data_IF_412032068627
#
_entry.id   IF_412032068627
#
_cell.length_a   1.000
_cell.length_b   1.000
_cell.length_c   1.000
_cell.angle_alpha   90.00
_cell.angle_beta   90.00
_cell.angle_gamma   90.00
#
_symmetry.space_group_name_H-M   'P 1'
#
loop_
_entity.id
_entity.type
_entity.pdbx_description
1 polymer ?
#
# COMPACT_ATOMS: atom_id res chain seq x y z
N UNK A 1 14.36 -7.61 -12.91
CA UNK A 1 12.78 -7.06 -13.10
C UNK A 1 12.72 -7.69 -14.03
N UNK A 2 10.95 -8.28 -14.73
CA UNK A 2 9.94 -8.28 -15.62
C UNK A 2 9.59 -6.61 -15.92
N UNK A 3 9.65 -6.29 -16.99
CA UNK A 3 9.32 -4.75 -17.10
C UNK A 3 7.85 -4.81 -16.71
N UNK A 4 7.47 -3.45 -15.98
CA UNK A 4 6.10 -3.02 -15.03
C UNK A 4 5.40 -2.96 -16.30
N UNK A 5 5.45 -3.66 -18.17
CA UNK A 5 4.56 -3.69 -18.85
C UNK A 5 3.43 -4.47 -18.64
N UNK A 6 3.62 -5.90 -17.77
CA UNK A 6 2.46 -6.45 -17.38
C UNK A 6 1.66 -6.14 -16.25
N UNK A 7 1.54 -4.70 -15.69
CA UNK A 7 0.64 -3.98 -14.97
C UNK A 7 -0.25 -3.90 -15.62
N UNK A 8 -1.51 -4.37 -15.37
CA UNK A 8 -2.89 -3.51 -15.26
C UNK A 8 -3.44 -2.29 -14.33
N UNK A 9 -3.94 -1.00 -14.67
CA UNK A 9 -4.14 -0.16 -13.59
C UNK A 9 -6.12 -0.30 -13.28
N UNK A 10 -6.43 0.12 -12.73
CA UNK A 10 -7.86 0.46 -12.05
C UNK A 10 -9.11 -0.05 -13.54
N UNK A 11 -8.47 0.47 -14.47
CA UNK A 11 -10.02 0.35 -15.60
C UNK A 11 -9.36 -0.77 -16.35
N UNK A 12 -8.27 -1.84 -16.13
CA UNK A 12 -7.74 -3.35 -16.69
C UNK A 12 -6.65 -2.69 -17.58
N UNK A 13 -6.60 -1.69 -17.99
CA UNK A 13 -5.56 -0.92 -19.18
C UNK A 13 -4.41 -1.74 -18.73
N UNK A 14 -3.26 -1.86 -19.49
CA UNK A 14 -1.64 -2.19 -18.87
C UNK A 14 -1.28 -0.53 -18.83
N UNK A 15 -0.20 -0.59 -17.55
CA UNK A 15 0.61 0.69 -17.57
C UNK A 15 1.33 0.96 -18.45
N UNK A 16 1.21 2.01 -19.30
CA UNK A 16 1.85 2.68 -20.64
C UNK A 16 2.27 4.12 -19.85
N UNK A 17 3.80 4.27 -19.35
CA UNK A 17 4.47 5.10 -19.23
C UNK A 17 4.57 6.60 -20.34
N UNK A 18 3.93 7.76 -19.53
CA UNK A 18 4.23 8.71 -20.69
C UNK A 18 2.84 9.02 -20.73
N UNK A 19 1.84 8.12 -21.34
CA UNK A 19 0.15 7.98 -21.64
C UNK A 19 -0.37 9.10 -20.52
N UNK A 20 -0.31 8.86 -19.59
CA UNK A 20 -1.12 9.97 -18.55
C UNK A 20 -0.21 9.79 -17.19
N UNK A 21 -1.04 10.84 -16.67
CA UNK A 21 -0.43 10.73 -15.06
C UNK A 21 -0.92 9.73 -14.55
N UNK A 22 -0.64 8.86 -13.77
CA UNK A 22 -1.52 7.64 -12.42
C UNK A 22 -0.94 8.21 -11.20
N UNK A 23 -2.30 8.13 -10.33
CA UNK A 23 -2.46 7.62 -9.11
C UNK A 23 -1.86 7.07 -8.45
N UNK A 24 -1.63 7.05 -7.04
CA UNK A 24 -1.42 6.16 -6.37
C UNK A 24 -1.59 6.55 -5.36
N UNK A 25 -2.74 5.53 -4.25
CA UNK A 25 -3.23 6.01 -3.00
C UNK A 25 -2.55 5.44 -2.06
N UNK A 26 -2.19 6.07 -1.03
CA UNK A 26 -1.10 5.82 0.25
C UNK A 26 -1.87 5.12 1.46
N UNK A 27 -1.70 3.83 1.61
CA UNK A 27 -2.48 3.58 2.98
C UNK A 27 -1.28 3.34 4.04
N UNK A 28 -1.20 3.95 5.20
CA UNK A 28 -0.31 3.67 6.38
C UNK A 28 -0.81 3.27 6.93
N UNK A 29 -0.15 2.04 7.96
CA UNK A 29 -0.37 0.76 8.69
C UNK A 29 0.09 1.33 10.12
N UNK A 30 0.76 2.54 10.51
CA UNK A 30 1.14 3.24 11.87
C UNK A 30 0.06 2.99 12.77
N UNK A 31 0.36 2.99 14.00
CA UNK A 31 -0.42 3.14 14.78
C UNK A 31 -0.69 4.83 15.20
N UNK A 32 0.42 5.68 15.19
CA UNK A 32 0.08 6.50 14.80
C UNK A 32 0.03 7.82 13.64
N UNK A 33 -1.65 7.19 13.04
CA UNK A 33 -1.87 8.30 12.52
C UNK A 33 -2.69 9.79 12.87
N UNK A 34 -1.71 10.78 12.42
CA UNK A 34 -1.81 12.22 13.30
C UNK A 34 -3.33 12.69 13.01
N UNK A 35 -4.09 11.61 12.47
CA UNK A 35 -5.63 12.21 11.43
C UNK A 35 -6.57 11.53 12.06
N UNK A 36 -6.87 10.40 13.23
CA UNK A 36 -7.90 9.89 13.70
C UNK A 36 -7.91 8.78 12.84
N UNK A 37 -7.42 8.62 11.46
CA UNK A 37 -7.88 7.28 10.16
C UNK A 37 -6.60 6.00 10.57
N UNK A 38 -6.09 5.96 11.69
CA UNK A 38 -4.69 5.38 11.43
C UNK A 38 -5.68 3.97 11.79
N UNK A 39 -5.80 3.03 10.72
CA UNK A 39 -6.25 1.70 10.76
C UNK A 39 -5.79 0.67 11.77
N UNK A 40 -4.42 1.08 12.43
CA UNK A 40 -3.72 0.07 12.95
C UNK A 40 -2.95 -1.20 12.80
N UNK A 41 -3.24 -2.26 13.55
CA UNK A 41 -3.42 -3.36 12.96
C UNK A 41 -5.22 -4.05 12.61
N UNK A 42 -5.97 -3.19 12.12
CA UNK A 42 -7.02 -3.65 11.67
C UNK A 42 -6.52 -3.65 10.24
N UNK A 43 -6.68 -5.26 9.54
CA UNK A 43 -6.73 -5.54 7.81
C UNK A 43 -8.05 -4.90 8.01
N UNK A 44 -9.56 -5.14 8.33
CA UNK A 44 -11.04 -4.82 7.70
C UNK A 44 -10.44 -3.01 7.18
N UNK A 45 -10.25 -1.97 8.09
CA UNK A 45 -9.84 -1.00 8.22
C UNK A 45 -9.09 -0.63 6.80
N UNK A 46 -7.57 -1.13 6.62
CA UNK A 46 -7.02 -1.57 5.66
C UNK A 46 -7.83 -1.80 4.12
N UNK A 47 -8.52 -3.13 4.11
CA UNK A 47 -9.23 -2.78 2.99
C UNK A 47 -10.23 -2.23 2.41
N UNK A 48 -11.38 -1.42 3.94
CA UNK A 48 -12.00 -0.37 3.21
C UNK A 48 -11.45 0.64 2.35
N UNK A 49 -10.21 1.46 2.82
CA UNK A 49 -9.69 2.23 2.13
C UNK A 49 -9.16 1.99 0.81
N UNK A 50 -8.71 0.78 0.77
CA UNK A 50 -7.99 0.36 -0.53
C UNK A 50 -9.36 -0.19 -1.53
N UNK A 51 -10.30 -0.66 -1.10
CA UNK A 51 -11.64 -0.34 -1.90
C UNK A 51 -12.15 0.90 -2.31
N UNK A 52 -12.32 1.81 -1.27
CA UNK A 52 -12.39 3.28 -1.47
C UNK A 52 -11.60 3.79 -2.03
N UNK A 53 -10.08 3.63 -2.06
CA UNK A 53 -9.38 4.04 -3.37
C UNK A 53 -8.98 3.77 -5.00
N UNK A 54 -9.53 2.18 -5.04
CA UNK A 54 -10.16 1.81 -6.31
C UNK A 54 -11.10 2.48 -6.68
N UNK A 55 -12.64 2.64 -6.12
CA UNK A 55 -13.64 3.14 -6.60
C UNK A 55 -13.75 4.53 -6.64
N UNK A 56 -12.19 5.10 -6.05
CA UNK A 56 -12.07 6.77 -6.40
C UNK A 56 -11.31 6.67 -7.74
N UNK A 57 -10.50 6.12 -8.34
CA UNK A 57 -9.47 5.33 -9.60
C UNK A 57 -8.35 5.35 -9.52
N UNK A 58 -7.37 5.55 -7.97
CA UNK A 58 -6.35 4.91 -7.86
C UNK A 58 -5.97 4.09 -8.77
N UNK A 59 -4.47 4.43 -9.09
CA UNK A 59 -4.00 2.86 -10.47
C UNK A 59 -3.19 2.36 -9.64
N UNK A 60 -2.55 2.58 -8.62
CA UNK A 60 -1.75 1.92 -7.84
C UNK A 60 -2.35 1.74 -5.94
N UNK A 61 -2.22 0.88 -5.53
CA UNK A 61 -1.90 1.16 -4.20
C UNK A 61 -0.12 1.22 -3.41
N UNK A 62 0.13 1.90 -2.33
CA UNK A 62 1.58 1.97 -2.17
C UNK A 62 1.28 1.82 -0.44
N UNK A 63 1.28 0.46 0.30
CA UNK A 63 1.13 0.17 1.43
C UNK A 63 2.40 0.62 2.46
N UNK A 64 2.46 0.80 3.40
CA UNK A 64 3.31 1.16 4.38
C UNK A 64 3.53 0.80 5.86
N UNK A 65 4.48 0.07 6.55
CA UNK A 65 4.11 -0.20 7.98
C UNK A 65 4.44 0.55 8.65
N UNK A 66 5.51 1.29 8.66
CA UNK A 66 6.93 2.08 8.92
C UNK A 66 6.61 3.35 9.02
N UNK A 67 6.40 4.49 9.87
CA UNK A 67 6.48 5.91 9.81
C UNK A 67 7.98 6.62 9.49
N UNK A 68 7.90 6.93 8.14
CA UNK A 68 9.10 8.08 7.62
C UNK A 68 9.58 9.11 8.16
N UNK A 69 8.79 9.66 9.30
CA UNK A 69 8.23 10.58 9.62
C UNK A 69 9.62 11.40 10.92
N UNK A 70 10.05 12.48 10.50
CA UNK A 70 11.23 12.60 11.52
C UNK A 70 10.79 12.66 12.76
N UNK A 71 11.98 11.51 14.05
CA UNK A 71 11.31 11.33 15.07
C UNK A 71 10.75 10.17 15.61
N UNK A 72 10.38 9.57 14.79
CA UNK A 72 9.38 8.48 15.09
C UNK A 72 11.08 7.17 15.44
N UNK A 73 10.45 6.36 16.32
CA UNK A 73 11.04 5.21 16.52
C UNK A 73 10.95 3.93 15.51
N UNK A 74 12.61 3.98 14.53
CA UNK A 74 12.38 2.48 13.66
C UNK A 74 11.87 1.39 14.38
N UNK A 75 11.36 0.39 13.31
CA UNK A 75 10.61 -0.95 14.33
C UNK A 75 11.97 -1.71 13.69
N UNK A 76 11.98 -3.20 13.84
CA UNK A 76 12.42 -4.42 13.57
C UNK A 76 12.05 -4.70 12.06
N UNK A 77 12.51 -5.44 10.93
CA UNK A 77 12.27 -5.84 10.29
C UNK A 77 11.06 -6.88 10.12
N UNK A 78 10.95 -7.55 11.47
CA UNK A 78 10.31 -8.49 12.10
C UNK A 78 8.76 -8.00 12.34
N UNK A 79 9.37 -6.83 13.45
CA UNK A 79 7.83 -6.04 13.31
C UNK A 79 7.41 -5.51 12.30
N UNK A 80 7.87 -5.04 11.08
CA UNK A 80 7.48 -4.63 10.05
C UNK A 80 6.73 -5.62 9.38
N UNK A 81 7.37 -6.55 9.13
CA UNK A 81 6.11 -7.77 8.57
C UNK A 81 4.91 -7.98 9.45
N UNK A 82 5.23 -8.30 10.62
CA UNK A 82 4.30 -8.61 11.48
C UNK A 82 2.92 -7.84 10.94
N UNK A 83 2.91 -6.29 11.39
CA UNK A 83 1.98 -5.32 11.02
C UNK A 83 1.25 -5.36 9.17
N UNK A 84 2.31 -5.91 7.98
CA UNK A 84 2.16 -5.46 7.09
C UNK A 84 1.40 -6.72 6.06
N UNK A 85 2.02 -7.90 6.69
CA UNK A 85 1.65 -9.51 6.26
C UNK A 85 0.07 -9.39 6.38
N UNK A 86 -0.45 -9.35 7.59
CA UNK A 86 -2.10 -9.69 7.42
C UNK A 86 -3.26 -8.83 6.56
N UNK A 87 -2.72 -7.22 6.29
CA UNK A 87 -2.90 -6.36 6.10
C UNK A 87 -2.98 -6.37 4.58
N UNK A 88 -1.68 -6.67 4.58
CA UNK A 88 -1.48 -7.12 2.27
C UNK A 88 -2.49 -8.33 1.75
N UNK A 89 -1.78 -9.40 2.47
CA UNK A 89 -2.99 -10.66 2.23
C UNK A 89 -4.24 -9.82 1.91
N UNK A 90 -4.85 -9.55 2.93
CA UNK A 90 -6.21 -9.02 3.57
C UNK A 90 -6.62 -8.11 2.21
N UNK A 91 -5.88 -7.42 1.41
CA UNK A 91 -6.07 -5.72 0.86
C UNK A 91 -5.62 -6.71 -0.85
N UNK A 92 -4.95 -7.60 -1.35
CA UNK A 92 -4.53 -8.14 -2.46
C UNK A 92 -6.03 -9.45 -2.26
N UNK A 93 -6.56 -9.88 -1.64
CA UNK A 93 -7.61 -10.53 -1.51
C UNK A 93 -8.69 -10.03 -2.28
N UNK A 94 -8.81 -8.73 -2.07
CA UNK A 94 -10.10 -8.27 -2.70
C UNK A 94 -9.86 -7.21 -3.63
N UNK A 95 -8.84 -6.49 -3.91
CA UNK A 95 -8.74 -5.55 -5.53
C UNK A 95 -8.36 -5.85 -6.04
N UNK A 96 -7.99 -5.25 -7.49
CA UNK A 96 -7.54 -5.41 -8.68
C UNK A 96 -6.46 -4.93 -8.70
N UNK A 97 -6.23 -3.93 -8.22
CA UNK A 97 -4.80 -3.11 -8.83
C UNK A 97 -3.45 -3.65 -7.87
N UNK A 98 -2.32 -2.98 -8.78
CA UNK A 98 -1.13 -3.40 -8.15
C UNK A 98 -0.62 -2.61 -6.93
N UNK A 99 -0.33 -3.33 -5.87
CA UNK A 99 0.14 -2.74 -4.51
C UNK A 99 1.73 -2.90 -5.03
N UNK A 100 2.01 -1.73 -4.12
CA UNK A 100 3.75 -0.80 -3.96
C UNK A 100 3.86 -1.60 -2.60
N UNK A 101 4.63 -2.16 -2.17
CA UNK A 101 4.96 -1.90 -0.39
C UNK A 101 6.65 -0.57 -0.15
N UNK A 102 5.67 0.01 0.45
CA UNK A 102 6.73 1.44 1.10
C UNK A 102 7.49 1.14 2.56
N UNK A 103 8.42 -0.03 1.64
CA UNK A 103 9.80 -0.07 3.24
C UNK A 103 10.78 0.12 2.52
N UNK A 104 12.04 0.54 3.80
CA UNK A 104 13.58 0.49 3.22
C UNK A 104 14.10 -0.82 4.02
N UNK A 105 13.44 -1.73 4.22
CA UNK A 105 14.03 -3.44 4.89
C UNK A 105 14.04 -4.43 3.89
N UNK A 106 15.61 -4.49 3.35
CA UNK A 106 15.53 -5.68 2.17
C UNK A 106 14.85 -7.03 2.58
N UNK A 107 14.09 -7.30 3.64
CA UNK A 107 13.78 -8.03 4.23
C UNK A 107 11.82 -8.17 3.88
N UNK A 108 11.32 -6.89 4.11
CA UNK A 108 10.20 -6.72 3.30
C UNK A 108 9.84 -6.30 1.93
N UNK A 109 10.67 -6.37 1.91
CA UNK A 109 10.90 -6.06 0.05
C UNK A 109 10.56 -6.91 -1.33
#
# INVERSE_FOLDING_TARGET
MPPLNDLNVSNGEPLVWGRRTYVMGIINLTPDSFSGDGLGTDANAAVEQALRFEAEGADFLDVGAESTRPGHESITAEEELDRLMPALEAIVSKINLPVSVDTSKAVAA
#
